data_IF_660730219094
#
_entry.id   IF_660730219094
#
_cell.length_a   1.000
_cell.length_b   1.000
_cell.length_c   1.000
_cell.angle_alpha   90.00
_cell.angle_beta   90.00
_cell.angle_gamma   90.00
#
_symmetry.space_group_name_H-M   'P 1'
#
loop_
_entity.id
_entity.type
_entity.pdbx_description
1 polymer ?
#
# COMPACT_ATOMS: atom_id res chain seq x y z
N UNK A 1 -12.66 29.63 -57.71
CA UNK A 1 -12.72 28.76 -57.52
C UNK A 1 -11.97 27.42 -57.27
N UNK A 2 -12.34 26.76 -56.20
CA UNK A 2 -12.15 25.09 -56.22
C UNK A 2 -10.71 24.81 -56.36
N UNK A 3 -9.99 23.74 -55.48
CA UNK A 3 -10.73 22.75 -54.59
C UNK A 3 -10.12 22.67 -53.23
N UNK A 4 -10.79 22.43 -52.44
CA UNK A 4 -10.43 21.62 -51.24
C UNK A 4 -10.80 20.26 -51.58
N UNK A 5 -9.22 19.71 -51.43
CA UNK A 5 -9.38 18.28 -51.47
C UNK A 5 -8.99 17.54 -49.70
N UNK A 6 -10.32 17.17 -48.82
CA UNK A 6 -10.10 16.45 -48.28
C UNK A 6 -9.82 15.60 -48.60
N UNK A 7 -8.80 14.73 -48.29
CA UNK A 7 -8.47 13.31 -48.12
C UNK A 7 -9.07 13.22 -46.63
N UNK A 8 -10.68 12.58 -46.46
CA UNK A 8 -10.40 11.39 -45.08
C UNK A 8 -10.27 9.93 -45.35
N UNK A 9 -9.90 9.59 -44.23
CA UNK A 9 -10.29 7.92 -44.31
C UNK A 9 -8.58 7.87 -44.44
N UNK A 10 -7.99 7.78 -43.73
CA UNK A 10 -6.92 6.53 -43.00
C UNK A 10 -7.65 5.56 -42.01
N UNK A 11 -8.14 4.59 -42.63
CA UNK A 11 -8.95 3.36 -41.99
C UNK A 11 -7.70 2.44 -41.05
N UNK A 12 -7.29 3.30 -39.91
CA UNK A 12 -6.49 2.12 -39.23
C UNK A 12 -7.59 0.89 -39.09
N UNK A 13 -7.21 -0.04 -39.14
CA UNK A 13 -7.70 -1.54 -38.44
C UNK A 13 -8.43 -0.96 -36.51
N UNK A 14 -8.72 -1.29 -36.05
CA UNK A 14 -8.92 -1.13 -34.61
C UNK A 14 -8.10 -2.41 -34.12
N UNK A 15 -7.26 -2.76 -34.31
CA UNK A 15 -6.63 -4.18 -33.29
C UNK A 15 -6.54 -3.63 -31.43
N UNK A 16 -6.22 -4.72 -30.85
CA UNK A 16 -6.00 -5.14 -29.23
C UNK A 16 -4.93 -5.56 -29.55
N UNK A 17 -4.30 -5.23 -28.94
CA UNK A 17 -2.67 -5.93 -28.27
C UNK A 17 -2.96 -6.95 -27.23
N UNK A 18 -3.13 -8.23 -27.21
CA UNK A 18 -3.26 -8.98 -26.12
C UNK A 18 -4.66 -9.24 -25.74
N UNK A 19 -5.74 -9.34 -26.08
CA UNK A 19 -7.12 -8.55 -25.73
C UNK A 19 -7.42 -9.29 -24.55
N UNK A 20 -7.23 -10.24 -23.82
CA UNK A 20 -7.29 -11.37 -22.65
C UNK A 20 -6.90 -11.15 -21.74
N UNK A 21 -5.62 -10.15 -21.81
CA UNK A 21 -4.93 -10.00 -20.77
C UNK A 21 -4.97 -8.21 -19.79
N UNK A 22 -5.24 -8.49 -18.65
CA UNK A 22 -5.17 -6.87 -18.50
C UNK A 22 -4.60 -7.50 -16.76
N UNK A 23 -3.03 -6.77 -17.37
CA UNK A 23 -1.71 -7.01 -15.98
C UNK A 23 -2.15 -5.52 -14.51
N UNK A 24 -1.94 -6.70 -13.52
CA UNK A 24 -2.00 -5.36 -12.33
C UNK A 24 -1.04 -4.30 -12.44
N UNK A 25 -1.20 -2.55 -12.29
CA UNK A 25 -0.57 -1.77 -11.62
C UNK A 25 1.08 -2.43 -11.03
N UNK A 26 0.99 -3.22 -10.18
CA UNK A 26 1.78 -3.57 -9.51
C UNK A 26 1.62 -4.78 -8.29
N UNK A 27 2.44 -5.70 -7.93
CA UNK A 27 2.01 -6.91 -6.83
C UNK A 27 3.40 -6.64 -5.79
N UNK A 28 2.95 -6.38 -4.87
CA UNK A 28 4.51 -6.27 -3.88
C UNK A 28 3.92 -7.29 -2.32
N UNK A 29 4.74 -7.88 -1.90
CA UNK A 29 4.80 -8.63 -0.94
C UNK A 29 5.57 -8.09 0.00
N UNK A 30 4.65 -8.05 1.15
CA UNK A 30 5.19 -7.15 2.76
C UNK A 30 5.70 -8.23 3.50
N UNK A 31 6.63 -8.61 4.43
CA UNK A 31 6.62 -10.39 5.08
C UNK A 31 6.86 -9.39 6.84
N UNK A 32 6.66 -10.61 7.33
CA UNK A 32 6.97 -10.13 8.62
C UNK A 32 8.72 -10.75 9.10
N UNK A 33 9.09 -10.65 10.35
CA UNK A 33 10.41 -10.63 10.39
C UNK A 33 10.72 -11.97 10.90
N UNK A 34 9.89 -13.21 10.78
CA UNK A 34 9.82 -14.44 10.93
C UNK A 34 9.61 -15.22 9.28
N UNK A 35 9.07 -14.30 8.77
CA UNK A 35 8.34 -14.76 7.59
C UNK A 35 7.34 -15.84 7.50
N UNK A 36 6.67 -15.72 9.06
CA UNK A 36 5.50 -16.83 9.24
C UNK A 36 4.33 -16.58 8.31
N UNK A 37 4.09 -15.14 8.07
CA UNK A 37 2.72 -14.08 7.54
C UNK A 37 3.56 -13.35 6.51
N UNK A 38 2.86 -13.27 5.78
CA UNK A 38 3.01 -12.05 4.48
C UNK A 38 1.56 -11.33 4.08
N UNK A 39 2.02 -9.83 3.59
CA UNK A 39 0.53 -9.43 2.76
C UNK A 39 1.05 -9.23 1.80
N UNK A 40 -0.16 -9.73 0.77
CA UNK A 40 0.30 -9.47 -0.49
C UNK A 40 -0.86 -8.28 -1.55
N UNK A 41 0.01 -7.20 -1.97
CA UNK A 41 -0.85 -6.07 -2.06
C UNK A 41 -0.82 -6.27 -3.72
N UNK A 42 -1.82 -6.16 -4.39
CA UNK A 42 -2.15 -6.41 -5.83
C UNK A 42 -3.12 -4.99 -5.97
N UNK A 43 -2.68 -4.19 -6.97
CA UNK A 43 -2.52 -2.95 -7.46
C UNK A 43 -3.49 -3.12 -8.76
N UNK A 44 -4.49 -3.02 -9.29
CA UNK A 44 -5.57 -3.68 -10.34
C UNK A 44 -5.65 -2.34 -11.20
N UNK A 45 -5.18 -3.21 -12.63
CA UNK A 45 -6.10 -2.15 -13.70
C UNK A 45 -7.65 -2.24 -13.83
N UNK A 46 -8.05 -3.17 -13.86
CA UNK A 46 -9.54 -3.44 -13.27
C UNK A 46 -10.25 -4.17 -12.23
N UNK A 47 -10.71 -2.68 -11.69
CA UNK A 47 -11.52 -3.01 -10.19
C UNK A 47 -12.47 -4.26 -10.16
N UNK A 48 -13.49 -4.29 -11.30
CA UNK A 48 -14.32 -5.03 -11.16
C UNK A 48 -14.08 -6.94 -11.40
N UNK A 49 -12.28 -6.91 -12.10
CA UNK A 49 -11.94 -8.41 -12.21
C UNK A 49 -11.70 -8.43 -10.66
N UNK A 50 -10.88 -6.93 -10.31
CA UNK A 50 -9.96 -7.15 -8.40
C UNK A 50 -11.63 -7.18 -7.95
N UNK A 51 -12.58 -7.09 -7.70
CA UNK A 51 -13.64 -7.66 -6.78
C UNK A 51 -13.67 -8.96 -7.36
N UNK A 52 -13.75 -9.73 -8.04
CA UNK A 52 -14.05 -11.06 -8.72
C UNK A 52 -13.20 -11.97 -7.67
N UNK A 53 -11.65 -11.18 -8.08
CA UNK A 53 -10.39 -11.70 -7.02
C UNK A 53 -10.71 -11.87 -5.97
N UNK A 54 -11.04 -10.70 -4.96
CA UNK A 54 -11.43 -10.65 -3.58
C UNK A 54 -12.25 -11.82 -3.33
N UNK A 55 -13.17 -12.21 -3.80
CA UNK A 55 -14.56 -12.99 -3.63
C UNK A 55 -13.62 -14.36 -3.40
N UNK A 56 -13.11 -15.06 -4.38
CA UNK A 56 -12.62 -16.32 -4.97
C UNK A 56 -11.43 -16.34 -3.95
N UNK A 57 -10.61 -15.47 -3.81
CA UNK A 57 -9.44 -15.38 -3.22
C UNK A 57 -9.33 -15.88 -1.95
N UNK A 58 -10.22 -15.26 -1.25
CA UNK A 58 -10.36 -15.31 0.26
C UNK A 58 -10.86 -16.39 0.81
N UNK A 59 -11.73 -17.92 -0.19
CA UNK A 59 -11.59 -18.86 0.44
C UNK A 59 -10.55 -19.65 0.21
N UNK A 60 -9.16 -18.82 -0.11
CA UNK A 60 -7.70 -19.59 0.06
C UNK A 60 -7.34 -19.98 1.27
N UNK A 61 -7.19 -21.13 1.59
CA UNK A 61 -6.77 -21.78 3.16
C UNK A 61 -5.50 -20.89 3.46
N UNK A 62 -4.77 -19.79 2.72
CA UNK A 62 -3.43 -19.32 3.17
C UNK A 62 -4.26 -17.74 3.70
N UNK A 63 -5.13 -17.34 2.77
CA UNK A 63 -5.72 -16.35 3.24
C UNK A 63 -6.22 -16.15 4.73
N UNK A 64 -5.64 -15.23 5.51
CA UNK A 64 -6.15 -14.71 6.90
C UNK A 64 -7.24 -13.60 7.18
N UNK A 65 -6.73 -12.80 5.70
CA UNK A 65 -7.77 -11.34 6.19
C UNK A 65 -7.45 -10.78 4.25
N UNK A 66 -9.01 -10.67 3.87
CA UNK A 66 -8.36 -9.61 2.82
C UNK A 66 -9.02 -8.23 2.97
N UNK A 67 -8.66 -7.53 2.33
CA UNK A 67 -9.15 -5.72 2.93
C UNK A 67 -9.35 -5.48 0.93
N UNK A 68 -9.82 -4.37 0.91
CA UNK A 68 -10.19 -3.12 0.00
C UNK A 68 -9.48 -2.13 0.17
N UNK A 69 -8.61 -1.27 -0.66
CA UNK A 69 -7.93 -0.38 -0.61
C UNK A 69 -7.81 0.39 -2.01
N UNK A 70 -8.59 1.63 -1.97
CA UNK A 70 -8.26 1.95 -3.44
C UNK A 70 -8.69 0.97 -4.31
N UNK A 71 -7.53 1.18 -4.80
CA UNK A 71 -7.60 -0.13 -6.71
C UNK A 71 -7.19 -0.99 -6.23
N UNK A 72 -6.47 -1.20 -4.92
CA UNK A 72 -5.53 -2.50 -4.55
C UNK A 72 -6.56 -3.54 -3.76
N UNK A 73 -6.13 -4.66 -3.84
CA UNK A 73 -6.50 -6.10 -3.01
C UNK A 73 -5.22 -6.29 -1.84
N UNK A 74 -5.62 -6.25 -0.47
CA UNK A 74 -4.27 -6.75 0.20
C UNK A 74 -5.02 -7.92 1.11
N UNK A 75 -4.09 -8.65 0.82
CA UNK A 75 -4.61 -10.18 1.47
C UNK A 75 -2.85 -10.71 2.92
N UNK A 76 -4.04 -10.91 4.14
CA UNK A 76 -3.07 -11.66 4.64
C UNK A 76 -2.68 -12.49 4.78
N UNK A 77 -1.60 -13.53 4.60
CA UNK A 77 -1.98 -14.45 4.39
C UNK A 77 -0.67 -15.44 5.23
N UNK A 78 -0.42 -16.71 5.54
CA UNK A 78 0.52 -17.64 5.88
C UNK A 78 0.95 -18.12 4.87
N UNK A 79 2.69 -17.99 5.35
CA UNK A 79 3.65 -18.26 4.52
C UNK A 79 3.35 -19.78 4.48
N UNK A 80 3.74 -20.40 3.56
CA UNK A 80 3.30 -21.75 3.32
C UNK A 80 2.71 -22.24 2.06
N UNK A 81 2.99 -23.51 1.80
CA UNK A 81 2.13 -24.54 0.94
C UNK A 81 0.78 -25.02 1.35
N UNK A 82 -0.80 -24.36 0.66
CA UNK A 82 -1.76 -24.79 0.92
C UNK A 82 -2.72 -25.09 0.40
N UNK A 83 -2.33 -26.50 -0.42
CA UNK A 83 -3.05 -26.88 -1.62
C UNK A 83 -4.79 -27.07 -1.24
N UNK A 84 -5.42 -26.56 -2.56
CA UNK A 84 -6.96 -26.61 -2.08
C UNK A 84 -7.43 -26.84 -3.58
N UNK A 85 -8.69 -27.42 -3.37
CA UNK A 85 -9.93 -28.05 -4.70
C UNK A 85 -10.33 -26.36 -5.11
N UNK A 86 -9.80 -26.69 -6.85
CA UNK A 86 -10.83 -25.01 -7.17
C UNK A 86 -12.22 -25.95 -7.58
N UNK A 87 -12.92 -24.91 -7.40
CA UNK A 87 -14.62 -25.28 -7.93
C UNK A 87 -15.43 -24.12 -8.63
N UNK A 88 -15.50 -24.60 -9.45
CA UNK A 88 -16.12 -23.69 -10.47
C UNK A 88 -17.26 -22.68 -9.87
N UNK A 89 -17.47 -21.48 -9.83
CA UNK A 89 -18.39 -20.43 -9.50
C UNK A 89 -18.70 -20.52 -8.05
N UNK A 90 -17.76 -21.33 -7.33
CA UNK A 90 -17.65 -21.12 -5.77
C UNK A 90 -16.17 -20.54 -5.40
N UNK A 91 -15.15 -21.87 -5.89
CA UNK A 91 -13.78 -21.42 -5.72
C UNK A 91 -12.72 -21.25 -6.99
N UNK A 92 -13.09 -20.56 -7.49
CA UNK A 92 -13.01 -20.82 -8.98
C UNK A 92 -11.33 -20.51 -9.27
N UNK A 93 -10.86 -19.91 -8.32
CA UNK A 93 -9.29 -19.41 -8.27
C UNK A 93 -8.99 -18.96 -6.91
N UNK A 94 -7.55 -18.96 -6.49
CA UNK A 94 -7.29 -18.39 -5.28
C UNK A 94 -5.59 -18.65 -5.32
N UNK A 95 -4.90 -18.68 -3.82
CA UNK A 95 -3.58 -18.31 -3.53
C UNK A 95 -3.50 -20.02 -3.23
N UNK A 96 -2.51 -20.87 -3.99
CA UNK A 96 -2.27 -22.02 -3.33
C UNK A 96 -0.86 -21.97 -2.84
N UNK A 97 0.31 -21.37 -3.01
CA UNK A 97 0.99 -21.16 -1.94
C UNK A 97 2.05 -19.76 -2.02
N UNK A 98 2.65 -19.41 -0.80
CA UNK A 98 3.52 -18.09 -0.69
C UNK A 98 4.76 -18.32 -0.10
N UNK A 99 5.87 -18.47 -0.27
CA UNK A 99 7.28 -18.73 0.01
C UNK A 99 8.59 -18.00 0.08
N UNK A 100 8.77 -17.69 1.25
CA UNK A 100 9.85 -16.68 1.17
C UNK A 100 11.23 -17.41 1.07
N UNK A 101 11.75 -17.71 -0.46
CA UNK A 101 13.08 -17.98 -0.13
C UNK A 101 14.58 -17.43 0.40
N UNK A 102 15.40 -18.17 0.26
CA UNK A 102 16.77 -17.85 0.58
C UNK A 102 17.54 -16.77 -0.03
N UNK A 103 16.98 -16.53 -1.51
CA UNK A 103 17.46 -15.52 -2.08
C UNK A 103 16.87 -14.17 -2.05
N UNK A 104 15.84 -14.02 -1.31
CA UNK A 104 15.42 -12.56 -0.87
C UNK A 104 14.26 -12.60 -1.41
N UNK A 105 13.39 -13.59 -2.54
CA UNK A 105 11.96 -13.13 -3.25
C UNK A 105 11.19 -14.01 -2.18
N UNK A 106 10.04 -13.38 -2.83
CA UNK A 106 8.69 -14.19 -2.39
C UNK A 106 8.04 -14.46 -3.49
N UNK A 107 8.10 -16.06 -3.81
CA UNK A 107 6.80 -17.22 -4.12
C UNK A 107 5.96 -17.37 -4.15
N UNK A 108 4.81 -16.40 -5.06
CA UNK A 108 3.64 -16.67 -5.01
C UNK A 108 2.91 -17.89 -5.74
N UNK A 109 2.27 -18.63 -5.91
CA UNK A 109 1.39 -19.45 -6.90
C UNK A 109 0.04 -19.60 -6.59
N UNK A 110 -0.71 -19.00 -7.53
CA UNK A 110 -2.03 -18.61 -7.88
C UNK A 110 -2.18 -19.64 -8.76
N UNK A 111 -3.85 -20.32 -8.70
CA UNK A 111 -4.59 -21.49 -9.29
C UNK A 111 -5.76 -20.40 -9.82
N UNK A 112 -6.14 -21.41 -11.31
CA UNK A 112 -7.56 -20.24 -11.45
C UNK A 112 -8.05 -21.66 -12.47
N UNK A 113 -9.43 -21.49 -12.99
CA UNK A 113 -10.65 -21.90 -13.80
C UNK A 113 -10.78 -21.32 -14.42
N UNK A 114 -10.30 -21.69 -16.06
CA UNK A 114 -11.37 -20.82 -17.03
C UNK A 114 -10.72 -19.49 -16.95
N UNK A 115 -11.52 -18.51 -16.93
CA UNK A 115 -11.26 -17.02 -17.29
C UNK A 115 -10.43 -16.73 -16.07
N UNK A 116 -10.80 -17.63 -14.85
CA UNK A 116 -10.07 -17.26 -13.55
C UNK A 116 -8.20 -17.52 -13.23
N UNK A 117 -8.63 -18.41 -14.60
CA UNK A 117 -6.99 -18.82 -14.95
C UNK A 117 -5.98 -18.11 -15.57
N UNK A 118 -6.60 -17.31 -16.52
CA UNK A 118 -5.96 -16.05 -17.24
C UNK A 118 -5.63 -15.16 -15.91
N UNK A 119 -6.23 -14.82 -14.88
CA UNK A 119 -6.20 -13.86 -14.22
C UNK A 119 -4.96 -14.82 -12.95
N UNK A 120 -5.10 -15.97 -12.97
CA UNK A 120 -3.95 -16.28 -11.88
C UNK A 120 -2.61 -16.81 -12.72
N UNK A 121 -2.80 -16.53 -13.91
CA UNK A 121 -1.75 -16.40 -14.51
C UNK A 121 -1.03 -15.15 -15.72
N UNK A 122 -1.34 -14.60 -16.91
CA UNK A 122 -0.56 -13.74 -17.47
C UNK A 122 -1.30 -12.22 -16.63
N UNK A 123 -2.01 -12.21 -16.10
CA UNK A 123 -2.78 -10.53 -15.64
C UNK A 123 -1.57 -10.64 -14.31
N UNK A 124 -1.60 -11.39 -13.79
CA UNK A 124 -0.29 -11.40 -12.30
C UNK A 124 1.13 -11.61 -13.23
N UNK A 125 1.64 -12.25 -14.10
CA UNK A 125 2.60 -12.72 -14.24
C UNK A 125 3.51 -11.21 -15.09
N UNK A 126 2.76 -10.42 -15.59
CA UNK A 126 3.69 -8.88 -16.73
C UNK A 126 2.93 -7.48 -15.44
N UNK A 127 2.85 -8.41 -13.81
CA UNK A 127 2.57 -6.95 -13.17
C UNK A 127 3.94 -6.20 -12.96
N UNK A 128 4.07 -4.92 -12.91
CA UNK A 128 4.99 -4.48 -12.38
C UNK A 128 5.50 -4.93 -10.57
N UNK A 129 6.63 -4.96 -10.05
CA UNK A 129 7.20 -5.80 -9.23
C UNK A 129 7.28 -6.87 -9.11
N UNK A 130 6.97 -7.95 -10.42
CA UNK A 130 7.14 -9.00 -10.94
C UNK A 130 9.02 -9.33 -11.42
N UNK A 131 9.54 -9.77 -10.70
CA UNK A 131 10.69 -10.38 -11.37
C UNK A 131 11.17 -11.78 -12.06
N UNK A 132 10.38 -12.44 -11.66
CA UNK A 132 10.10 -13.46 -12.66
C UNK A 132 8.99 -14.38 -12.67
N UNK A 133 8.59 -15.26 -13.64
CA UNK A 133 7.54 -15.69 -13.62
C UNK A 133 7.41 -17.04 -13.88
N UNK A 134 6.66 -18.46 -14.13
CA UNK A 134 6.68 -19.14 -14.40
C UNK A 134 4.63 -19.61 -14.47
N UNK A 135 4.21 -19.60 -15.90
CA UNK A 135 2.68 -19.94 -16.05
C UNK A 135 2.74 -20.86 -16.71
N UNK A 136 1.55 -21.87 -16.59
CA UNK A 136 0.92 -22.48 -17.80
C UNK A 136 0.04 -22.07 -18.67
N UNK A 137 -0.47 -22.42 -19.47
CA UNK A 137 -1.58 -22.19 -20.39
C UNK A 137 -2.49 -22.01 -19.95
N UNK A 138 -3.39 -21.22 -19.92
CA UNK A 138 -4.44 -20.38 -19.96
C UNK A 138 -6.14 -20.16 -20.26
N UNK A 139 -7.07 -19.78 -19.97
CA UNK A 139 -8.79 -19.73 -20.53
C UNK A 139 -9.05 -20.76 -21.36
N UNK A 140 -10.17 -20.51 -21.61
CA UNK A 140 -11.41 -21.61 -21.71
C UNK A 140 -11.99 -21.93 -20.39
N UNK A 141 -11.88 -23.71 -20.66
CA UNK A 141 -12.31 -24.41 -19.86
C UNK A 141 -11.49 -25.32 -18.69
N UNK A 142 -9.54 -24.66 -18.74
CA UNK A 142 -8.44 -25.14 -18.47
C UNK A 142 -8.32 -24.62 -17.14
N UNK A 143 -7.67 -25.69 -16.26
CA UNK A 143 -7.02 -25.46 -14.83
C UNK A 143 -5.11 -24.76 -15.30
N UNK A 144 -5.98 -23.50 -14.82
CA UNK A 144 -4.22 -23.06 -14.67
C UNK A 144 -3.48 -22.86 -13.61
N UNK A 145 -2.27 -22.86 -13.47
CA UNK A 145 -1.36 -22.17 -12.46
C UNK A 145 -0.14 -21.24 -12.93
N UNK A 146 0.16 -19.55 -12.08
CA UNK A 146 1.30 -19.15 -12.26
C UNK A 146 1.64 -18.73 -11.04
N UNK A 147 3.19 -19.37 -10.95
CA UNK A 147 4.22 -18.64 -9.78
C UNK A 147 4.60 -17.36 -10.10
N UNK A 148 4.67 -16.18 -9.55
CA UNK A 148 5.12 -15.35 -9.59
C UNK A 148 6.41 -15.14 -8.45
N UNK A 149 7.21 -14.24 -8.78
CA UNK A 149 8.43 -14.01 -7.98
C UNK A 149 8.27 -12.42 -7.10
N UNK A 150 8.25 -11.62 -6.28
CA UNK A 150 8.75 -10.66 -6.24
C UNK A 150 9.61 -10.22 -5.09
N UNK A 151 9.83 -8.99 -4.79
CA UNK A 151 10.82 -8.96 -4.20
C UNK A 151 10.58 -8.73 -2.58
N UNK A 152 11.01 -9.85 -1.58
CA UNK A 152 10.79 -9.64 -0.05
C UNK A 152 10.58 -8.12 0.59
N UNK A 153 9.67 -7.73 0.87
CA UNK A 153 9.85 -6.40 1.33
C UNK A 153 9.82 -5.58 3.27
N UNK A 154 9.88 -5.30 3.89
CA UNK A 154 9.74 -4.70 5.19
C UNK A 154 9.01 -3.48 4.87
N UNK A 155 7.65 -3.23 5.66
CA UNK A 155 7.16 -2.22 5.77
C UNK A 155 7.28 -1.00 6.41
N UNK A 156 7.59 0.25 6.16
CA UNK A 156 8.13 1.17 6.75
C UNK A 156 6.98 2.23 6.38
N UNK A 157 7.17 2.87 7.48
CA UNK A 157 5.83 3.83 7.64
C UNK A 157 6.19 5.24 8.00
N UNK A 158 6.32 6.27 7.48
CA UNK A 158 6.46 7.32 7.60
C UNK A 158 5.41 8.57 7.91
N UNK A 159 5.12 8.80 9.29
CA UNK A 159 4.18 9.99 9.85
C UNK A 159 4.80 11.34 9.65
N UNK A 160 3.97 12.10 9.55
CA UNK A 160 4.02 13.74 9.00
C UNK A 160 3.29 14.42 9.14
N UNK A 161 3.14 15.60 10.00
CA UNK A 161 2.07 16.62 10.43
C UNK A 161 2.91 17.93 10.63
N UNK A 162 2.09 19.22 10.64
CA UNK A 162 2.38 20.22 10.68
C UNK A 162 4.10 21.22 9.50
N UNK A 163 3.62 20.93 8.26
CA UNK A 163 3.90 21.47 7.23
C UNK A 163 4.14 22.53 6.92
N UNK A 164 2.54 23.06 6.82
CA UNK A 164 1.96 24.18 6.67
C UNK A 164 1.51 25.36 7.57
N UNK A 165 1.26 26.45 6.59
CA UNK A 165 1.15 27.85 8.50
C UNK A 165 -0.88 28.08 7.66
N UNK A 166 -1.53 29.10 8.49
CA UNK A 166 -2.44 29.65 7.99
C UNK A 166 -2.47 29.93 6.59
N UNK A 167 -1.57 30.52 6.29
CA UNK A 167 -1.73 31.17 4.77
C UNK A 167 -0.74 30.58 3.53
N UNK A 168 -0.21 29.68 3.86
CA UNK A 168 0.04 28.58 2.75
C UNK A 168 0.82 27.20 2.93
N UNK A 169 0.52 26.25 2.26
CA UNK A 169 0.58 24.93 1.97
C UNK A 169 -0.69 24.21 2.38
N UNK A 170 -0.31 22.46 2.07
CA UNK A 170 -1.48 21.34 2.65
C UNK A 170 -0.43 20.30 2.95
N UNK A 171 -0.57 20.08 4.16
CA UNK A 171 0.06 18.88 4.70
C UNK A 171 0.06 17.63 4.03
N UNK A 172 -1.47 17.17 3.31
CA UNK A 172 -1.39 16.08 2.81
C UNK A 172 -1.37 15.85 1.49
N UNK A 173 -1.23 17.50 0.90
CA UNK A 173 -0.69 17.73 -0.86
C UNK A 173 0.97 17.61 -0.78
N UNK A 174 1.66 18.10 0.29
CA UNK A 174 2.89 18.35 0.55
C UNK A 174 3.14 16.54 0.40
N UNK A 175 2.84 15.92 1.21
CA UNK A 175 3.12 14.84 1.85
C UNK A 175 3.18 13.25 0.75
N UNK A 176 1.71 13.86 0.28
CA UNK A 176 1.47 13.24 -1.38
C UNK A 176 2.29 12.82 -2.45
N UNK A 177 2.76 14.29 -2.57
CA UNK A 177 3.56 14.52 -3.63
C UNK A 177 4.95 13.96 -3.72
N UNK A 178 5.54 14.18 -2.25
CA UNK A 178 6.93 13.80 -1.95
C UNK A 178 6.90 12.47 -1.88
N UNK A 179 5.59 11.34 -1.30
CA UNK A 179 5.42 9.55 -1.58
C UNK A 179 5.80 9.48 -2.97
N UNK A 180 5.31 9.75 -3.74
CA UNK A 180 5.33 9.24 -5.26
C UNK A 180 6.36 10.30 -6.01
N UNK A 181 7.41 11.34 -5.78
CA UNK A 181 8.79 11.78 -6.52
C UNK A 181 9.73 10.67 -5.45
N UNK A 182 9.55 9.98 -4.42
CA UNK A 182 10.75 8.67 -3.70
C UNK A 182 10.14 7.57 -4.15
N UNK A 183 8.90 6.99 -4.73
CA UNK A 183 8.75 6.09 -4.69
C UNK A 183 9.36 5.41 -6.01
N UNK A 184 9.72 4.16 -5.59
CA UNK A 184 10.53 3.33 -6.49
C UNK A 184 10.53 1.59 -6.52
N UNK A 185 11.35 1.20 -7.21
CA UNK A 185 11.01 -0.25 -6.68
C UNK A 185 11.59 -1.10 -5.57
N UNK A 186 12.70 -0.24 -5.11
CA UNK A 186 13.47 -0.66 -3.97
C UNK A 186 12.85 -0.56 -2.46
N UNK A 187 11.94 1.36 -2.61
CA UNK A 187 10.94 1.60 -1.75
C UNK A 187 9.64 1.78 -2.62
N UNK A 188 8.98 1.00 -2.38
CA UNK A 188 7.32 1.22 -3.61
C UNK A 188 6.68 1.92 -2.17
N UNK A 189 5.90 3.46 -2.56
CA UNK A 189 4.27 3.90 -2.26
C UNK A 189 3.46 2.96 -2.33
N UNK A 190 2.87 2.50 -0.84
CA UNK A 190 1.56 1.71 -0.89
C UNK A 190 0.66 2.15 -0.77
N UNK A 191 0.65 2.75 0.40
CA UNK A 191 -0.58 3.80 0.80
C UNK A 191 -0.23 4.88 1.43
N UNK A 192 -1.35 5.75 1.30
CA UNK A 192 -1.39 7.01 2.07
C UNK A 192 -2.76 7.20 2.74
N UNK A 193 -3.04 7.56 4.53
CA UNK A 193 -3.73 7.75 5.00
C UNK A 193 -3.89 9.03 5.60
N UNK A 194 -4.96 9.91 5.85
CA UNK A 194 -5.59 11.04 6.20
C UNK A 194 -5.88 10.57 7.81
N UNK A 195 -5.52 11.37 8.33
CA UNK A 195 -5.83 11.24 9.66
C UNK A 195 -6.67 12.11 10.54
N UNK A 196 -7.50 12.27 10.70
CA UNK A 196 -8.22 13.20 11.61
C UNK A 196 -8.15 13.23 13.05
N UNK A 197 -7.65 14.23 13.64
CA UNK A 197 -7.13 14.44 14.81
C UNK A 197 -8.20 15.52 16.24
N UNK A 198 -8.08 14.78 17.20
CA UNK A 198 -8.91 15.61 18.08
C UNK A 198 -8.27 17.21 17.54
N UNK A 199 -9.11 18.31 17.56
CA UNK A 199 -9.04 19.74 17.38
C UNK A 199 -8.09 19.99 18.60
N UNK A 200 -7.47 21.28 18.32
CA UNK A 200 -6.68 22.09 19.59
C UNK A 200 -6.43 23.22 18.82
N UNK A 201 -6.75 24.42 19.50
CA UNK A 201 -6.53 25.59 19.81
C UNK A 201 -5.08 26.09 18.63
N UNK A 202 -3.96 25.14 18.68
CA UNK A 202 -2.68 25.40 18.06
C UNK A 202 -2.35 25.14 16.61
N UNK A 203 -3.73 24.40 15.96
CA UNK A 203 -3.30 23.49 14.49
C UNK A 203 -4.26 25.18 13.80
N UNK A 204 -4.03 24.50 12.32
CA UNK A 204 -5.05 24.67 11.25
C UNK A 204 -6.47 24.65 11.72
N UNK A 205 -7.21 24.81 10.73
CA UNK A 205 -8.36 24.65 10.81
C UNK A 205 -9.07 23.77 10.89
N UNK A 206 -8.37 21.95 10.19
CA UNK A 206 -8.46 20.95 10.00
C UNK A 206 -7.62 19.63 11.36
N UNK A 207 -7.13 20.01 11.95
CA UNK A 207 -6.21 19.48 12.86
C UNK A 207 -6.07 17.92 12.52
N UNK A 208 -5.23 18.01 10.90
CA UNK A 208 -5.09 16.76 10.42
C UNK A 208 -3.34 16.41 9.81
N UNK A 209 -3.45 14.54 10.10
CA UNK A 209 -1.89 14.74 10.44
C UNK A 209 -2.18 13.35 8.77
N UNK A 210 -0.60 13.13 8.25
CA UNK A 210 -0.81 12.11 7.03
C UNK A 210 0.24 10.74 7.88
N UNK A 211 0.42 9.72 7.65
CA UNK A 211 0.99 8.42 7.32
C UNK A 211 1.18 7.90 5.59
N UNK A 212 2.73 7.84 5.35
CA UNK A 212 2.60 7.17 4.29
C UNK A 212 3.22 5.83 4.33
N UNK A 213 2.76 4.60 4.02
CA UNK A 213 3.22 3.75 4.06
C UNK A 213 4.31 3.18 2.87
N UNK A 214 5.49 2.57 3.28
CA UNK A 214 6.04 1.98 2.34
C UNK A 214 6.83 0.79 2.41
N UNK A 215 6.80 -0.02 1.38
CA UNK A 215 7.76 -2.08 0.82
C UNK A 215 9.10 -1.37 0.50
N UNK A 216 10.08 -1.97 1.60
CA UNK A 216 11.14 -1.45 1.68
C UNK A 216 12.05 -2.92 1.12
N UNK A 217 12.99 -2.84 0.26
CA UNK A 217 13.65 -4.33 -0.14
C UNK A 217 14.79 -4.20 0.96
N UNK A 218 15.56 -3.18 1.22
CA UNK A 218 16.29 -3.70 2.17
C UNK A 218 16.55 -2.72 3.23
N UNK A 219 17.73 -2.39 4.48
CA UNK A 219 17.64 -1.34 4.77
C UNK A 219 18.33 0.11 4.19
N UNK A 220 19.35 -0.46 3.47
CA UNK A 220 19.90 0.74 2.26
C UNK A 220 18.43 1.48 1.43
N UNK A 221 17.58 0.61 1.35
CA UNK A 221 16.75 1.11 0.66
C UNK A 221 15.65 2.15 1.34
N UNK A 222 15.36 1.43 2.69
CA UNK A 222 14.80 2.29 3.59
C UNK A 222 15.46 3.59 4.23
N UNK A 223 17.04 3.53 4.17
CA UNK A 223 17.41 4.68 5.03
C UNK A 223 17.87 5.81 3.82
N UNK A 224 17.82 5.44 2.52
CA UNK A 224 17.55 6.16 1.37
C UNK A 224 16.35 6.99 1.31
N UNK A 225 15.20 6.30 1.37
CA UNK A 225 13.89 6.78 1.26
C UNK A 225 13.82 7.91 2.50
N UNK A 226 14.43 7.63 3.90
CA UNK A 226 13.98 8.78 4.86
C UNK A 226 14.98 9.89 4.69
N UNK A 227 16.23 9.58 4.24
CA UNK A 227 16.91 10.93 3.57
C UNK A 227 16.08 11.69 2.74
N UNK A 228 15.73 11.40 1.80
CA UNK A 228 14.82 11.65 0.72
C UNK A 228 13.71 12.21 0.91
N UNK A 229 12.87 11.68 1.66
CA UNK A 229 11.76 12.17 2.28
C UNK A 229 12.23 13.53 3.03
N UNK A 230 13.04 13.33 4.24
CA UNK A 230 13.55 14.54 5.22
C UNK A 230 13.70 15.89 4.38
N UNK A 231 14.99 15.41 2.99
CA UNK A 231 15.63 16.27 2.09
C UNK A 231 14.24 17.06 1.28
N UNK A 232 13.09 16.45 1.11
CA UNK A 232 11.67 17.07 0.40
C UNK A 232 10.91 18.23 1.88
N UNK A 233 10.79 17.68 2.88
CA UNK A 233 10.17 18.04 3.93
C UNK A 233 10.98 19.41 4.43
N UNK A 234 11.97 19.00 4.19
CA UNK A 234 13.00 20.38 4.88
C UNK A 234 13.45 21.53 3.46
N UNK A 235 13.24 21.14 2.34
CA UNK A 235 12.80 22.09 1.43
C UNK A 235 11.69 22.83 0.72
N UNK A 236 10.43 21.96 1.26
CA UNK A 236 9.34 22.60 1.35
C UNK A 236 8.17 22.48 1.98
N UNK A 237 8.31 22.06 3.60
CA UNK A 237 7.77 22.70 3.99
C UNK A 237 7.46 24.11 4.51
N UNK A 238 6.83 24.68 5.16
CA UNK A 238 6.70 26.30 5.62
C UNK A 238 6.94 26.43 7.33
N UNK A 239 6.37 25.40 7.90
CA UNK A 239 6.16 24.97 9.35
C UNK A 239 8.13 24.81 9.58
N UNK A 240 8.14 25.33 11.07
CA UNK A 240 9.70 25.13 11.84
C UNK A 240 8.84 23.76 12.27
N UNK A 241 7.53 23.54 12.90
CA UNK A 241 7.28 22.30 13.90
C UNK A 241 7.08 21.28 13.30
N UNK A 242 7.63 21.24 11.92
CA UNK A 242 7.89 19.97 11.01
C UNK A 242 7.66 18.68 12.20
N UNK A 243 6.97 17.86 12.09
CA UNK A 243 7.12 16.39 12.67
C UNK A 243 7.52 15.16 11.51
N UNK A 244 8.43 14.28 11.87
CA UNK A 244 8.77 13.44 10.36
C UNK A 244 9.30 12.38 11.42
N UNK A 245 8.51 11.63 11.77
CA UNK A 245 8.56 10.15 12.51
C UNK A 245 8.68 8.69 11.55
N UNK A 246 8.96 7.50 11.65
CA UNK A 246 9.38 6.49 10.92
C UNK A 246 9.87 4.98 11.91
N UNK A 247 8.60 4.54 11.89
CA UNK A 247 8.28 2.91 11.87
C UNK A 247 8.58 2.03 11.02
N UNK A 248 9.32 0.83 11.42
CA UNK A 248 9.18 -0.53 10.71
C UNK A 248 8.75 -1.46 11.30
N UNK A 249 7.83 -2.02 10.78
CA UNK A 249 7.15 -3.30 11.29
C UNK A 249 6.28 -3.82 10.88
N UNK A 250 5.97 -4.93 11.24
CA UNK A 250 4.84 -5.77 10.11
C UNK A 250 3.19 -5.39 11.19
N UNK A 251 3.03 -5.06 12.29
CA UNK A 251 1.88 -4.62 13.30
C UNK A 251 2.17 -3.66 13.46
N UNK A 252 1.24 -2.83 14.37
CA UNK A 252 1.64 -1.68 15.13
C UNK A 252 1.16 -1.93 16.66
N UNK A 253 2.05 -1.61 17.11
CA UNK A 253 2.44 -1.85 18.60
C UNK A 253 1.04 -1.81 19.63
N UNK A 254 0.53 -2.08 20.67
CA UNK A 254 -0.13 -1.77 21.03
C UNK A 254 -0.19 -0.14 21.70
N UNK A 255 0.91 -0.20 22.43
CA UNK A 255 1.92 1.32 22.74
C UNK A 255 1.40 2.39 21.57
N UNK A 256 1.76 2.14 20.45
CA UNK A 256 1.45 2.91 19.72
C UNK A 256 -0.25 3.20 19.05
N UNK A 257 -1.04 1.95 19.17
CA UNK A 257 -1.78 2.03 18.88
C UNK A 257 -3.05 2.86 19.99
N UNK A 258 -2.68 2.54 21.15
CA UNK A 258 -3.34 3.39 22.20
C UNK A 258 -3.27 5.31 22.02
N UNK A 259 -1.92 5.19 21.68
CA UNK A 259 -1.69 6.45 21.37
C UNK A 259 -2.42 7.37 20.53
N UNK A 260 -2.25 6.41 19.09
CA UNK A 260 -2.88 6.94 17.77
C UNK A 260 -4.57 7.20 18.20
N UNK A 261 -5.08 6.34 19.11
CA UNK A 261 -6.50 5.94 19.27
C UNK A 261 -6.84 7.85 20.12
N UNK A 262 -6.16 7.96 21.02
CA UNK A 262 -5.96 8.85 22.22
C UNK A 262 -6.09 10.46 21.22
N UNK A 263 -4.85 10.53 20.32
CA UNK A 263 -4.92 11.48 19.45
C UNK A 263 -5.82 11.99 18.81
N UNK A 264 -7.11 11.09 18.69
CA UNK A 264 -8.38 11.39 17.71
C UNK A 264 -9.46 11.78 18.60
N UNK A 265 -9.00 11.52 20.04
CA UNK A 265 -10.27 11.59 21.06
C UNK A 265 -10.11 13.06 21.91
N UNK A 266 -8.58 13.23 22.31
CA UNK A 266 -8.57 13.87 23.24
C UNK A 266 -7.05 14.40 22.88
N UNK A 267 -6.96 15.72 23.21
CA UNK A 267 -5.57 16.71 23.42
C UNK A 267 -4.56 15.97 24.19
N UNK A 268 -3.37 15.33 23.46
CA UNK A 268 -2.22 14.45 23.73
C UNK A 268 -0.69 15.76 24.05
N UNK A 269 -0.25 15.33 24.67
CA UNK A 269 1.38 16.37 24.99
C UNK A 269 2.39 15.77 24.52
N UNK A 270 3.31 16.74 23.96
CA UNK A 270 4.59 16.52 23.49
C UNK A 270 5.16 15.66 24.45
N UNK A 271 5.42 15.39 25.57
CA UNK A 271 6.31 14.05 26.41
C UNK A 271 5.63 13.20 26.41
N UNK A 272 4.19 12.89 26.47
CA UNK A 272 3.56 11.60 26.22
C UNK A 272 3.81 11.31 24.97
N UNK A 273 3.98 12.01 23.60
CA UNK A 273 4.81 11.75 22.32
C UNK A 273 5.78 11.30 22.66
N UNK A 274 6.89 11.63 22.78
CA UNK A 274 8.30 11.66 22.85
C UNK A 274 8.54 10.09 24.10
N UNK A 275 7.64 10.49 24.68
CA UNK A 275 7.92 8.82 25.87
C UNK A 275 7.55 7.81 25.09
N UNK A 276 6.06 8.08 24.38
CA UNK A 276 5.57 6.93 23.65
C UNK A 276 6.51 6.62 22.20
N UNK A 277 7.23 7.23 21.90
CA UNK A 277 7.86 6.99 20.73
C UNK A 277 9.55 6.21 20.97
N UNK A 278 9.75 6.41 21.86
CA UNK A 278 10.72 5.57 22.63
C UNK A 278 10.31 4.08 23.01
N UNK A 279 8.95 4.01 23.39
CA UNK A 279 9.05 3.08 24.38
C UNK A 279 8.23 1.94 23.04
N UNK A 280 8.38 2.89 21.82
CA UNK A 280 7.83 1.59 20.95
C UNK A 280 8.69 1.58 19.71
N UNK A 281 9.82 2.39 19.76
CA UNK A 281 11.04 2.14 18.65
C UNK A 281 10.77 2.87 17.48
N UNK A 282 10.18 4.15 17.45
CA UNK A 282 9.44 5.25 16.69
C UNK A 282 11.01 6.09 16.81
N UNK A 283 11.53 6.26 15.23
CA UNK A 283 12.46 6.95 15.01
C UNK A 283 12.36 8.31 15.03
N UNK A 284 12.73 8.71 15.55
CA UNK A 284 12.36 10.64 15.51
C UNK A 284 12.95 11.65 14.76
N UNK A 285 12.79 11.94 13.31
CA UNK A 285 13.65 12.40 12.16
C UNK A 285 13.98 14.01 12.12
N UNK A 286 12.65 14.32 12.54
CA UNK A 286 12.15 15.87 12.51
C UNK A 286 11.40 15.83 13.59
N UNK A 287 11.92 16.85 14.74
CA UNK A 287 11.14 16.93 16.43
C UNK A 287 10.94 18.21 16.33
N UNK A 288 10.15 18.85 15.50
CA UNK A 288 8.49 19.38 15.86
C UNK A 288 7.88 19.52 16.26
N UNK A 289 6.84 20.54 16.61
CA UNK A 289 5.77 19.91 17.21
C UNK A 289 4.60 18.60 16.94
N UNK A 290 4.48 19.19 15.47
CA UNK A 290 3.96 18.15 14.63
C UNK A 290 4.55 16.65 14.84
N UNK A 291 5.02 16.32 15.79
CA UNK A 291 5.41 15.17 16.02
C UNK A 291 4.69 14.18 17.01
N UNK A 292 3.69 15.48 17.64
CA UNK A 292 2.35 14.57 18.40
C UNK A 292 1.71 13.95 16.85
N UNK A 293 1.02 14.92 16.36
CA UNK A 293 0.27 14.73 15.49
C UNK A 293 0.62 13.45 14.35
N UNK A 294 1.92 13.51 13.93
CA UNK A 294 2.07 12.94 13.18
C UNK A 294 2.49 11.19 14.21
N UNK A 295 2.59 11.05 15.42
CA UNK A 295 2.99 9.29 16.12
C UNK A 295 1.33 9.18 16.11
N UNK A 296 0.69 9.93 16.26
CA UNK A 296 -1.32 9.40 16.63
C UNK A 296 -1.43 9.16 15.07
N UNK A 297 -0.88 9.21 13.58
CA UNK A 297 -1.08 8.89 12.80
C UNK A 297 -0.43 7.17 12.52
N UNK A 298 -0.05 6.67 13.25
CA UNK A 298 0.83 5.49 12.94
C UNK A 298 -0.60 4.84 12.33
N UNK A 299 -1.61 4.08 13.72
CA UNK A 299 -2.49 3.20 13.39
C UNK A 299 -3.41 3.01 12.38
N UNK A 300 -3.34 4.38 11.77
CA UNK A 300 -4.54 4.22 10.84
C UNK A 300 -4.05 3.89 9.01
N UNK A 301 -2.64 3.72 9.30
CA UNK A 301 -2.58 3.35 7.76
C UNK A 301 -3.17 1.89 6.91
N UNK A 302 -3.02 2.28 6.10
CA UNK A 302 -4.21 1.27 5.36
C UNK A 302 -5.76 1.46 5.37
N UNK A 303 -6.48 2.51 6.08
CA UNK A 303 -7.26 2.85 6.68
C UNK A 303 -7.99 4.33 6.11
N UNK A 304 -8.23 4.77 4.84
CA UNK A 304 -7.87 5.80 4.87
C UNK A 304 -9.96 6.55 4.43
N UNK A 305 -10.32 5.32 4.80
CA UNK A 305 -12.17 5.85 5.09
C UNK A 305 -12.26 6.45 6.35
N UNK A 306 -11.72 5.28 7.69
CA UNK A 306 -12.21 5.57 9.32
C UNK A 306 -11.02 6.11 9.50
N UNK A 307 -10.05 6.77 9.10
CA UNK A 307 -9.11 7.30 9.65
C UNK A 307 -9.72 8.72 9.51
N UNK A 308 -10.46 9.53 8.62
CA UNK A 308 -10.87 11.04 8.41
C UNK A 308 -11.73 11.16 9.15
N UNK A 309 -13.14 10.28 9.68
CA UNK A 309 -14.25 10.69 10.59
C UNK A 309 -13.34 11.24 11.37
N UNK A 310 -14.56 11.81 12.09
CA UNK A 310 -13.56 12.43 13.38
C UNK A 310 -14.39 11.42 14.63
N UNK A 311 -12.53 11.22 15.20
CA UNK A 311 -13.15 10.08 16.51
C UNK A 311 -13.78 11.01 17.85
N UNK A 312 -13.60 11.76 18.24
CA UNK A 312 -14.86 12.41 18.67
C UNK A 312 -16.06 13.08 18.74
N UNK A 313 -16.55 12.25 17.52
CA UNK A 313 -18.08 12.84 17.21
C UNK A 313 -18.91 10.94 18.00
N UNK A 314 -18.49 9.91 18.15
CA UNK A 314 -19.12 9.03 18.69
C UNK A 314 -19.28 8.41 20.21
N UNK A 315 -19.38 10.03 20.83
CA UNK A 315 -19.74 10.12 21.97
C UNK A 315 -21.34 10.72 22.31
#
# INVERSE_FOLDING_TARGET
>A
MKNQSHESSGGGSLVLEDPYTVPYQGIYAICDGKNDVAEIIEHANCFSGACWSYHHYAKSPAVKNVQIYGESIRYTVSVGRFPFELQSSVAAAGIESVVCNADGDVEITYAGLGGGGVGATKCRAFANGVSRYEITESGGGKTAKGTIYVPRRERVLIAIDDTDSCDVGATWTLTHNIGKAVSNDDAVLLSQALVQLYPVPEKTQNCMSTVLEFGCVSQQAKEKLIADVKAFLLKYSVSENTGMLVYSGFSIPKGLADYSQKGRTSRVTRAEAEKTAAENAVDVILGGNGMIGALAAFAWFANPVESVKPGFLNE
#
